data_IF_248042531742
#
_entry.id   IF_248042531742
#
_cell.length_a   1.000
_cell.length_b   1.000
_cell.length_c   1.000
_cell.angle_alpha   90.00
_cell.angle_beta   90.00
_cell.angle_gamma   90.00
#
_symmetry.space_group_name_H-M   'P 1'
#
loop_
_entity.id
_entity.type
_entity.pdbx_description
1 polymer ?
#
# COMPACT_ATOMS: atom_id res chain seq x y z
N UNK A 1 27.07 12.42 -4.41
CA UNK A 1 26.77 12.97 -5.45
C UNK A 1 25.73 13.76 -6.10
N UNK A 2 25.51 14.26 -4.84
CA UNK A 2 23.97 15.19 -5.00
C UNK A 2 24.33 16.84 -4.39
N UNK A 3 25.69 17.11 -3.95
CA UNK A 3 26.14 17.80 -3.92
C UNK A 3 26.49 18.89 -4.77
N UNK A 4 25.59 20.08 -4.43
CA UNK A 4 25.65 21.22 -5.70
C UNK A 4 24.60 20.76 -6.36
N UNK A 5 23.31 19.60 -6.39
CA UNK A 5 22.61 19.22 -7.46
C UNK A 5 21.09 20.67 -6.81
N UNK A 6 20.68 21.45 -7.44
CA UNK A 6 19.18 21.49 -7.87
C UNK A 6 18.23 20.96 -8.08
N UNK A 7 16.99 20.40 -6.97
CA UNK A 7 15.82 19.69 -7.01
C UNK A 7 15.03 20.56 -8.31
N UNK A 8 14.68 19.60 -9.28
CA UNK A 8 14.09 20.07 -10.44
C UNK A 8 12.64 20.36 -10.32
N UNK A 9 12.28 18.61 -9.88
CA UNK A 9 10.84 18.52 -9.57
C UNK A 9 11.14 17.60 -8.69
N UNK A 10 9.43 17.02 -7.78
CA UNK A 10 9.18 15.93 -7.39
C UNK A 10 8.01 15.38 -7.35
N UNK A 11 7.42 13.81 -6.96
CA UNK A 11 5.99 13.56 -7.05
C UNK A 11 6.31 12.41 -6.22
N UNK A 12 5.15 12.23 -5.69
CA UNK A 12 5.09 11.10 -4.69
C UNK A 12 3.26 10.35 -5.41
N UNK A 13 3.21 9.21 -5.25
CA UNK A 13 2.21 8.19 -5.42
C UNK A 13 2.21 7.59 -4.27
N UNK A 14 0.97 7.42 -3.80
CA UNK A 14 0.51 6.29 -2.80
C UNK A 14 -0.04 5.14 -3.79
N UNK A 15 0.89 3.58 -3.46
CA UNK A 15 0.79 2.16 -3.48
C UNK A 15 -0.28 1.71 -2.68
N UNK A 16 -0.48 0.80 -3.49
CA UNK A 16 -1.43 -0.48 -2.46
C UNK A 16 -0.60 -1.63 -2.35
N UNK A 17 0.05 -1.40 -0.68
CA UNK A 17 0.91 -2.23 -0.12
C UNK A 17 0.44 -3.37 1.00
N UNK A 18 -0.89 -3.48 0.19
CA UNK A 18 -1.37 -4.84 1.43
C UNK A 18 -1.37 -6.11 0.55
N UNK A 19 -1.00 -6.03 -0.48
CA UNK A 19 -0.30 -7.59 -0.89
C UNK A 19 -1.47 -8.59 -0.97
N UNK A 20 -1.47 -10.01 -0.65
CA UNK A 20 -2.43 -11.20 -0.88
C UNK A 20 -3.41 -10.52 0.56
N UNK A 21 -3.02 -10.22 1.30
CA UNK A 21 -4.15 -9.96 2.58
C UNK A 21 -4.78 -8.84 2.35
N UNK A 22 -4.84 -7.72 1.44
CA UNK A 22 -5.86 -6.99 1.05
C UNK A 22 -6.10 -7.12 -0.61
N UNK A 23 -5.78 -8.13 -1.20
CA UNK A 23 -6.47 -8.29 -2.23
C UNK A 23 -8.10 -8.31 -2.64
N UNK A 24 -8.43 -7.13 -3.04
CA UNK A 24 -9.81 -6.78 -3.51
C UNK A 24 -10.45 -8.40 -4.17
N UNK A 25 -11.49 -8.49 -4.43
CA UNK A 25 -12.92 -9.19 -5.18
C UNK A 25 -12.11 -9.02 -6.60
N UNK A 26 -11.61 -10.07 -7.42
CA UNK A 26 -10.83 -10.28 -8.40
C UNK A 26 -11.74 -10.04 -9.32
N UNK A 27 -12.99 -10.54 -9.78
CA UNK A 27 -13.95 -10.70 -10.93
C UNK A 27 -15.17 -10.17 -10.34
N UNK A 28 -16.02 -10.07 -11.02
CA UNK A 28 -17.52 -10.30 -11.07
C UNK A 28 -18.21 -10.15 -12.58
N UNK A 29 -19.31 -10.05 -12.87
CA UNK A 29 -19.88 -10.14 -14.06
C UNK A 29 -19.58 -9.11 -15.30
N UNK A 30 -19.33 -9.18 -15.63
CA UNK A 30 -18.55 -8.16 -16.95
C UNK A 30 -17.13 -7.57 -16.15
N UNK A 31 -16.57 -7.93 -15.27
CA UNK A 31 -15.24 -7.22 -15.27
C UNK A 31 -14.43 -7.87 -14.38
N UNK A 32 -13.49 -7.86 -14.57
CA UNK A 32 -11.98 -8.30 -13.32
C UNK A 32 -11.28 -7.29 -13.29
N UNK A 33 -10.27 -7.63 -12.32
CA UNK A 33 -9.18 -6.51 -11.76
C UNK A 33 -7.72 -7.09 -11.90
N UNK A 34 -7.01 -6.15 -12.83
CA UNK A 34 -5.33 -7.02 -13.00
C UNK A 34 -4.13 -5.75 -11.92
N UNK A 35 -3.25 -5.79 -11.75
CA UNK A 35 -1.88 -4.94 -11.68
C UNK A 35 -2.16 -4.54 -9.71
N UNK A 36 -2.29 -3.17 -9.84
CA UNK A 36 -2.11 -3.11 -8.05
C UNK A 36 -3.80 -3.00 -7.61
N UNK A 37 -4.76 -2.48 -8.88
CA UNK A 37 -6.00 -2.81 -8.35
C UNK A 37 -6.56 -4.33 -7.89
N UNK A 38 -5.43 -4.96 -8.40
CA UNK A 38 -5.63 -6.82 -7.83
C UNK A 38 -5.28 -6.79 -6.13
N UNK A 39 -4.25 -6.26 -5.88
CA UNK A 39 -3.23 -6.46 -4.82
C UNK A 39 -2.25 -7.40 -5.48
N UNK A 40 -1.70 -6.89 -6.91
CA UNK A 40 -0.24 -7.77 -7.16
C UNK A 40 0.57 -7.81 -7.33
N UNK A 41 0.85 -6.41 -6.63
CA UNK A 41 2.45 -5.62 -6.01
C UNK A 41 3.20 -6.66 -5.06
N UNK A 42 3.88 -6.67 -5.37
CA UNK A 42 5.10 -7.37 -4.65
C UNK A 42 5.21 -6.61 -2.99
N UNK A 43 4.89 -6.79 -1.81
CA UNK A 43 4.73 -6.40 -0.76
C UNK A 43 6.06 -5.90 -0.21
N UNK A 44 7.35 -6.97 -0.56
CA UNK A 44 8.47 -7.06 -0.24
C UNK A 44 9.65 -6.35 -0.99
N UNK A 45 9.47 -6.86 -1.94
CA UNK A 45 10.61 -5.57 -3.08
C UNK A 45 9.98 -4.58 -3.30
N UNK A 46 8.57 -4.16 -3.48
CA UNK A 46 8.06 -3.16 -3.89
C UNK A 46 7.65 -3.35 -5.53
N UNK A 47 7.74 -4.43 -5.96
CA UNK A 47 7.71 -4.39 -7.72
C UNK A 47 6.07 -4.56 -7.56
N UNK A 48 6.05 -4.32 -8.74
CA UNK A 48 4.45 -4.26 -9.62
C UNK A 48 4.08 -4.11 -11.05
N UNK A 49 5.20 -3.68 -12.00
CA UNK A 49 5.19 -3.68 -12.91
C UNK A 49 4.61 -5.18 -13.76
N UNK A 50 5.98 -6.01 -13.55
CA UNK A 50 5.62 -7.32 -13.78
C UNK A 50 4.80 -8.43 -13.61
N UNK A 51 4.44 -7.76 -12.26
CA UNK A 51 2.77 -8.31 -11.93
C UNK A 51 1.92 -8.34 -12.40
N UNK A 52 2.24 -6.68 -12.67
CA UNK A 52 0.56 -5.70 -13.35
C UNK A 52 0.23 -6.63 -14.57
N UNK A 53 1.80 -6.70 -15.58
CA UNK A 53 1.72 -6.94 -17.13
C UNK A 53 1.18 -8.51 -16.93
N UNK A 54 2.15 -9.39 -16.06
CA UNK A 54 1.73 -10.52 -16.07
C UNK A 54 0.20 -11.08 -15.33
N UNK A 55 -0.66 -10.20 -14.92
CA UNK A 55 -2.44 -10.32 -14.45
C UNK A 55 -2.64 -10.03 -15.44
N UNK A 56 -2.19 -8.87 -16.47
CA UNK A 56 -2.86 -8.41 -17.64
C UNK A 56 -2.65 -9.48 -18.59
N UNK A 57 -1.78 -9.98 -19.62
CA UNK A 57 -1.81 -11.51 -20.12
C UNK A 57 -2.52 -12.32 -19.62
N UNK A 58 -2.45 -12.66 -18.59
CA UNK A 58 -3.64 -14.08 -17.87
C UNK A 58 -5.12 -13.37 -17.88
N UNK A 59 -5.43 -12.34 -17.76
CA UNK A 59 -6.55 -11.59 -18.26
C UNK A 59 -7.11 -11.90 -19.63
N UNK A 60 -6.18 -11.35 -20.40
CA UNK A 60 -6.80 -11.80 -22.38
C UNK A 60 -6.43 -12.84 -22.33
N UNK A 61 -5.35 -13.81 -22.16
CA UNK A 61 -5.66 -14.80 -22.49
C UNK A 61 -7.24 -15.53 -22.01
N UNK A 62 -7.54 -15.42 -20.91
CA UNK A 62 -8.90 -16.57 -20.47
C UNK A 62 -10.10 -15.41 -21.57
N UNK A 63 -10.17 -14.09 -21.41
CA UNK A 63 -11.03 -12.84 -22.45
C UNK A 63 -11.09 -13.94 -23.84
N UNK A 64 -9.85 -14.46 -24.09
CA UNK A 64 -9.98 -15.12 -25.93
C UNK A 64 -10.51 -16.46 -25.53
N UNK A 65 -10.14 -16.84 -24.58
CA UNK A 65 -10.62 -18.37 -24.57
C UNK A 65 -11.96 -18.76 -24.27
N UNK A 66 -12.77 -17.79 -23.43
CA UNK A 66 -13.97 -17.51 -23.06
C UNK A 66 -14.63 -16.81 -24.53
N UNK A 67 -14.15 -16.11 -25.15
CA UNK A 67 -15.05 -15.69 -26.78
C UNK A 67 -14.91 -16.63 -27.73
N UNK A 68 -14.01 -17.66 -28.05
CA UNK A 68 -13.71 -18.57 -28.77
C UNK A 68 -14.86 -19.70 -28.18
N UNK A 69 -14.89 -19.98 -26.46
CA UNK A 69 -16.28 -20.90 -26.42
C UNK A 69 -17.24 -20.25 -26.58
N UNK A 70 -17.56 -18.96 -26.76
CA UNK A 70 -19.10 -18.15 -26.88
C UNK A 70 -19.54 -17.92 -25.80
N UNK A 71 -18.29 -18.36 -24.94
CA UNK A 71 -19.23 -18.10 -23.17
C UNK A 71 -19.12 -16.69 -22.58
N UNK A 72 -19.98 -16.30 -22.25
CA UNK A 72 -20.25 -14.98 -21.46
C UNK A 72 -19.08 -14.48 -20.10
N UNK A 73 -18.91 -13.36 -19.66
CA UNK A 73 -17.98 -13.02 -18.74
C UNK A 73 -18.45 -13.14 -17.61
N UNK A 74 -19.02 -13.61 -17.27
CA UNK A 74 -19.79 -14.20 -15.95
C UNK A 74 -18.31 -14.39 -14.48
N UNK A 75 -18.84 -14.26 -13.38
CA UNK A 75 -17.93 -14.34 -12.55
C UNK A 75 -17.05 -16.04 -12.61
N UNK A 76 -18.45 -16.80 -12.45
CA UNK A 76 -18.10 -18.16 -12.38
C UNK A 76 -17.08 -18.23 -13.84
N UNK A 77 -16.90 -17.78 -14.61
CA UNK A 77 -16.26 -18.37 -15.73
C UNK A 77 -14.67 -17.36 -15.90
N UNK A 78 -14.77 -16.50 -15.48
CA UNK A 78 -14.24 -15.76 -14.94
C UNK A 78 -13.07 -15.92 -13.94
N UNK A 79 -13.57 -16.94 -13.05
CA UNK A 79 -13.42 -17.43 -11.72
C UNK A 79 -12.56 -18.88 -12.14
N UNK A 80 -12.94 -19.80 -12.95
CA UNK A 80 -12.45 -20.84 -13.67
C UNK A 80 -11.45 -20.51 -14.71
N UNK A 81 -11.28 -19.36 -15.31
CA UNK A 81 -10.19 -19.07 -16.50
C UNK A 81 -8.98 -18.33 -16.12
N UNK A 82 -9.16 -16.76 -15.41
CA UNK A 82 -8.66 -15.96 -15.05
C UNK A 82 -7.97 -16.42 -13.75
N UNK A 83 -8.89 -16.46 -12.88
CA UNK A 83 -8.58 -16.42 -11.07
C UNK A 83 -7.88 -18.02 -11.08
N UNK A 84 -8.10 -18.61 -11.98
CA UNK A 84 -7.67 -20.37 -11.83
C UNK A 84 -6.50 -19.84 -12.59
N UNK A 85 -5.51 -19.03 -13.75
CA UNK A 85 -4.40 -19.11 -14.36
C UNK A 85 -3.29 -18.38 -13.27
N UNK A 86 -4.07 -17.02 -12.83
CA UNK A 86 -3.17 -16.44 -11.73
C UNK A 86 -3.04 -16.72 -10.56
N UNK A 87 -3.99 -17.75 -9.72
CA UNK A 87 -3.80 -18.56 -8.75
C UNK A 87 -2.71 -19.64 -9.09
N UNK A 88 -2.56 -20.44 -10.13
CA UNK A 88 -1.45 -21.16 -9.96
C UNK A 88 -0.23 -20.36 -10.82
N UNK A 89 0.25 -19.51 -11.24
CA UNK A 89 1.14 -18.52 -11.40
C UNK A 89 2.36 -18.14 -10.28
N UNK A 90 3.42 -17.46 -11.27
CA UNK A 90 4.16 -17.18 -10.25
C UNK A 90 4.23 -16.33 -9.39
N UNK A 91 2.84 -15.50 -10.16
CA UNK A 91 2.61 -14.38 -9.35
C UNK A 91 2.13 -14.14 -7.83
N UNK A 92 1.03 -15.14 -7.62
CA UNK A 92 0.76 -16.15 -6.56
C UNK A 92 1.40 -16.56 -5.60
N UNK A 93 2.64 -17.22 -6.16
CA UNK A 93 3.91 -17.96 -5.38
C UNK A 93 4.60 -16.64 -4.64
N UNK A 94 5.23 -15.52 -5.24
CA UNK A 94 5.78 -15.16 -4.76
C UNK A 94 5.10 -13.97 -4.11
N UNK A 95 3.85 -13.60 -4.61
CA UNK A 95 2.83 -12.95 -3.18
C UNK A 95 2.88 -13.77 -2.04
N UNK A 96 2.64 -15.38 -2.28
CA UNK A 96 2.53 -15.76 -0.45
C UNK A 96 3.98 -15.89 -0.04
N UNK A 97 5.14 -16.04 -0.52
CA UNK A 97 6.22 -15.87 0.23
C UNK A 97 6.91 -14.49 0.45
N UNK A 98 6.10 -13.04 -0.19
CA UNK A 98 6.10 -12.09 0.55
C UNK A 98 5.02 -11.87 1.50
N UNK A 99 4.56 -11.90 1.42
CA UNK A 99 3.42 -12.24 2.44
C UNK A 99 4.41 -12.60 3.93
N UNK A 100 4.79 -13.80 3.86
CA UNK A 100 5.14 -14.68 4.93
C UNK A 100 6.77 -13.83 5.58
N UNK A 101 7.26 -13.45 4.31
CA UNK A 101 8.43 -12.43 4.94
C UNK A 101 8.20 -11.17 5.64
N UNK A 102 7.01 -10.19 5.23
CA UNK A 102 6.82 -9.40 5.67
C UNK A 102 6.08 -9.60 6.99
N UNK A 103 5.87 -10.45 7.59
CA UNK A 103 5.46 -10.65 8.99
C UNK A 103 6.45 -10.19 10.03
N UNK A 104 7.58 -11.28 9.54
CA UNK A 104 8.87 -10.36 10.40
C UNK A 104 8.88 -8.88 11.09
N UNK A 105 8.75 -8.14 9.69
CA UNK A 105 8.89 -6.54 10.24
C UNK A 105 8.14 -5.99 10.73
N UNK A 106 6.96 -6.55 11.47
CA UNK A 106 5.85 -6.58 12.38
C UNK A 106 6.77 -6.34 13.37
N UNK A 107 7.46 -7.15 14.00
CA UNK A 107 7.83 -7.87 15.11
C UNK A 107 9.45 -6.57 15.41
N UNK A 108 9.82 -5.64 14.38
CA UNK A 108 11.18 -5.07 14.32
C UNK A 108 11.75 -5.45 12.98
N UNK A 109 13.02 -4.47 12.93
CA UNK A 109 13.70 -4.56 11.38
C UNK A 109 14.51 -5.83 11.82
N UNK A 110 15.31 -5.92 12.94
CA UNK A 110 16.56 -7.22 12.65
C UNK A 110 15.51 -8.72 13.10
N UNK A 111 14.06 -8.51 13.14
CA UNK A 111 13.68 -9.97 13.26
C UNK A 111 12.66 -9.52 11.95
N UNK A 112 12.90 -8.99 11.23
CA UNK A 112 12.25 -8.66 9.65
C UNK A 112 13.74 -9.04 8.97
N UNK A 113 14.76 -8.98 9.13
CA UNK A 113 15.68 -9.12 8.60
C UNK A 113 16.02 -10.52 8.16
N UNK A 114 16.32 -11.00 9.43
CA UNK A 114 16.29 -12.82 10.13
C UNK A 114 14.93 -13.19 9.30
N UNK A 115 13.76 -12.75 9.43
CA UNK A 115 12.47 -13.39 8.73
C UNK A 115 12.50 -13.77 7.18
N UNK A 116 13.28 -12.41 6.57
CA UNK A 116 13.38 -12.54 5.04
C UNK A 116 14.44 -13.41 4.57
N UNK A 117 15.35 -13.98 5.50
CA UNK A 117 17.02 -14.69 5.11
C UNK A 117 16.01 -16.25 5.23
N UNK A 118 15.40 -16.39 6.47
CA UNK A 118 15.15 -17.56 6.51
C UNK A 118 13.80 -18.34 5.55
N UNK A 119 12.59 -17.10 5.47
CA UNK A 119 11.67 -17.42 3.97
C UNK A 119 12.19 -17.41 2.91
N UNK A 120 13.09 -16.14 2.40
CA UNK A 120 13.71 -16.45 1.12
C UNK A 120 14.50 -18.10 0.75
N UNK A 121 15.78 -18.58 1.82
CA UNK A 121 15.92 -19.67 1.62
C UNK A 121 14.96 -21.01 1.36
N UNK A 122 13.93 -20.86 2.35
CA UNK A 122 13.12 -21.86 2.69
C UNK A 122 12.11 -21.50 1.37
N UNK A 123 12.00 -20.98 0.32
CA UNK A 123 10.84 -20.63 -0.35
C UNK A 123 9.52 -19.99 0.24
N UNK A 124 9.21 -19.68 1.45
CA UNK A 124 8.14 -19.42 2.47
C UNK A 124 7.93 -20.99 3.21
N UNK A 125 8.46 -21.65 3.23
CA UNK A 125 8.54 -22.90 3.84
C UNK A 125 8.54 -22.85 5.40
N UNK A 126 9.53 -22.15 5.61
CA UNK A 126 9.70 -21.70 7.25
C UNK A 126 9.20 -20.12 7.32
N UNK A 127 8.07 -19.66 8.55
CA UNK A 127 8.00 -18.18 8.64
C UNK A 127 8.81 -17.82 9.78
N UNK A 128 8.44 -16.88 10.23
CA UNK A 128 9.23 -16.10 11.99
C UNK A 128 7.46 -16.92 12.39
N UNK A 129 8.09 -17.10 13.59
CA UNK A 129 6.58 -16.80 14.27
C UNK A 129 6.48 -15.78 15.02
N UNK A 130 4.69 -15.79 14.39
CA UNK A 130 4.52 -14.46 15.03
C UNK A 130 2.83 -14.00 14.26
N UNK A 131 1.84 -13.45 14.75
CA UNK A 131 0.79 -12.58 14.23
C UNK A 131 1.39 -11.54 14.00
N UNK A 132 0.52 -11.38 12.12
CA UNK A 132 0.79 -9.73 12.32
C UNK A 132 -0.54 -8.98 12.61
N UNK A 133 -0.07 -8.03 13.16
CA UNK A 133 -1.07 -6.88 14.00
C UNK A 133 -1.77 -6.22 12.95
N UNK A 134 -2.66 -6.35 13.42
CA UNK A 134 -4.06 -5.74 12.49
C UNK A 134 -3.51 -4.48 12.40
N UNK A 135 -3.72 -3.61 11.21
CA UNK A 135 -3.44 -1.98 10.80
C UNK A 135 -3.61 -1.25 12.20
N UNK A 136 -4.58 -1.27 12.56
CA UNK A 136 -5.34 -0.30 13.77
C UNK A 136 -4.60 -0.85 14.97
N UNK A 137 -4.23 -1.96 15.22
CA UNK A 137 -3.40 -2.39 16.26
C UNK A 137 -1.56 -1.58 16.08
N UNK A 138 -1.60 -1.00 15.33
CA UNK A 138 0.32 -0.88 14.78
C UNK A 138 -0.15 0.81 14.99
N UNK A 139 -1.26 1.37 14.55
CA UNK A 139 -1.27 2.96 14.73
C UNK A 139 -0.76 3.22 15.88
N UNK A 140 -0.08 4.09 16.59
CA UNK A 140 0.49 4.32 18.31
C UNK A 140 -0.75 5.80 18.30
N UNK A 141 -1.40 5.44 19.34
CA UNK A 141 -1.67 6.72 20.37
C UNK A 141 -1.54 8.15 19.78
N UNK A 142 -2.25 9.35 19.36
CA UNK A 142 -1.63 10.30 19.30
C UNK A 142 -0.36 10.86 20.67
N UNK A 143 -1.12 10.49 22.01
CA UNK A 143 0.23 10.42 22.76
C UNK A 143 1.20 10.25 22.97
N UNK A 144 1.16 8.55 22.16
CA UNK A 144 2.86 7.23 22.23
C UNK A 144 3.56 8.20 20.81
N UNK A 145 2.92 9.17 19.67
CA UNK A 145 3.35 9.38 18.82
C UNK A 145 3.84 11.01 18.69
N UNK A 146 3.39 11.60 19.70
CA UNK A 146 4.07 13.34 19.68
C UNK A 146 4.91 13.07 21.06
N UNK A 147 5.09 11.74 21.84
CA UNK A 147 5.06 11.79 23.32
C UNK A 147 7.04 12.23 23.79
N UNK A 148 7.55 11.97 22.55
CA UNK A 148 9.43 12.33 22.41
C UNK A 148 9.05 13.77 22.66
N UNK A 149 8.38 14.61 22.32
CA UNK A 149 8.42 16.36 21.76
C UNK A 149 7.15 16.44 22.85
N UNK A 150 6.17 16.69 22.87
CA UNK A 150 5.34 17.35 23.74
C UNK A 150 4.66 15.92 24.84
N UNK A 151 4.83 16.66 26.30
CA UNK A 151 3.95 16.27 27.13
C UNK A 151 2.53 15.90 27.10
N UNK A 152 1.96 14.73 27.46
CA UNK A 152 0.84 14.16 27.81
C UNK A 152 -0.10 15.27 27.63
N UNK A 153 0.45 15.83 28.96
CA UNK A 153 -1.06 17.16 29.34
C UNK A 153 -0.88 17.99 28.67
N UNK A 154 0.02 18.58 27.61
CA UNK A 154 0.21 19.38 26.73
C UNK A 154 -1.08 19.01 25.47
N UNK A 155 -0.76 17.85 25.35
CA UNK A 155 -1.50 17.11 24.42
C UNK A 155 -3.19 17.14 24.54
N UNK A 156 -2.65 16.91 25.89
CA UNK A 156 -4.67 17.03 25.78
C UNK A 156 -4.89 18.42 26.12
N UNK A 157 -4.33 19.42 26.90
CA UNK A 157 -4.72 20.93 26.62
C UNK A 157 -4.27 21.31 25.26
N UNK A 158 -3.86 21.14 24.40
CA UNK A 158 -3.87 21.24 22.51
C UNK A 158 -5.38 20.74 21.90
N UNK A 159 -5.65 20.11 22.67
CA UNK A 159 -7.01 18.89 21.95
C UNK A 159 -8.11 19.70 22.25
N UNK A 160 -8.14 20.17 23.58
CA UNK A 160 -9.63 20.82 24.11
C UNK A 160 -9.39 22.08 23.94
N UNK A 161 -8.36 22.75 23.38
CA UNK A 161 -8.70 23.96 22.57
C UNK A 161 -8.78 24.06 20.74
N UNK A 162 -8.39 22.97 20.21
CA UNK A 162 -8.51 22.77 19.30
C UNK A 162 -10.13 22.43 18.86
N UNK A 163 -10.68 21.55 20.17
CA UNK A 163 -11.95 21.24 19.74
C UNK A 163 -12.72 22.33 20.24
N UNK A 164 -12.78 23.63 21.16
CA UNK A 164 -13.64 25.02 21.24
C UNK A 164 -13.36 25.81 20.08
N UNK A 165 -12.18 25.67 19.24
CA UNK A 165 -11.80 26.43 18.58
C UNK A 165 -12.20 25.81 17.01
N UNK A 166 -12.89 24.79 16.68
CA UNK A 166 -13.19 24.37 15.33
C UNK A 166 -11.83 24.14 14.46
N UNK A 167 -10.43 23.89 15.26
CA UNK A 167 -9.17 23.85 14.61
C UNK A 167 -8.33 22.15 14.49
N UNK A 168 -7.56 22.23 13.38
CA UNK A 168 -7.17 20.63 13.00
C UNK A 168 -6.53 20.61 14.32
N UNK A 169 -6.92 19.81 15.40
CA UNK A 169 -5.57 19.03 16.13
C UNK A 169 -4.10 18.51 15.29
N UNK A 170 -4.15 18.24 14.44
CA UNK A 170 -3.28 17.03 14.28
C UNK A 170 -1.90 18.61 13.66
N UNK A 171 -2.40 19.79 12.93
CA UNK A 171 -1.87 20.88 12.39
C UNK A 171 -1.13 21.61 14.17
N UNK A 172 -1.76 21.72 14.65
CA UNK A 172 -1.27 22.83 16.09
C UNK A 172 -0.32 21.52 16.54
N UNK A 173 -0.51 20.18 16.70
CA UNK A 173 0.90 19.36 17.05
C UNK A 173 1.51 19.62 16.65
N UNK A 174 1.65 19.31 14.82
CA UNK A 174 2.49 19.63 14.50
C UNK A 174 3.64 20.86 14.55
N UNK A 175 2.80 22.01 14.78
CA UNK A 175 3.08 23.62 15.01
C UNK A 175 4.22 23.00 16.42
N UNK A 176 3.41 22.49 17.13
CA UNK A 176 4.25 22.41 18.45
C UNK A 176 5.22 21.40 18.76
N UNK A 177 5.48 20.56 18.15
CA UNK A 177 6.12 19.23 18.13
C UNK A 177 7.45 19.77 17.42
N UNK A 178 7.69 20.96 16.52
CA UNK A 178 9.17 21.54 16.16
C UNK A 178 9.52 20.85 15.19
N UNK A 179 8.56 19.96 14.62
CA UNK A 179 9.17 19.02 13.28
C UNK A 179 9.48 20.57 12.07
N UNK A 180 10.20 20.02 10.76
CA UNK A 180 10.48 20.73 10.14
C UNK A 180 9.02 20.77 9.16
N UNK A 181 8.34 22.02 9.00
CA UNK A 181 7.22 21.79 7.72
C UNK A 181 7.95 21.96 6.43
N UNK A 182 6.90 21.05 5.54
CA UNK A 182 7.69 21.23 3.90
C UNK A 182 6.84 22.48 3.54
N UNK A 183 7.13 23.29 2.72
CA UNK A 183 6.37 24.52 2.54
C UNK A 183 6.64 23.65 0.97
N UNK A 184 4.88 24.15 0.39
CA UNK A 184 4.79 23.45 -0.43
C UNK A 184 5.10 24.97 -1.49
N UNK A 185 5.57 25.06 -2.04
CA UNK A 185 6.17 26.02 -3.54
C UNK A 185 5.69 25.88 -4.77
N UNK A 186 5.15 25.32 -5.07
CA UNK A 186 4.47 24.88 -6.30
C UNK A 186 5.14 24.09 -6.99
N UNK A 187 6.10 23.34 -6.03
CA UNK A 187 7.16 22.69 -6.96
C UNK A 187 6.62 21.12 -6.85
N UNK A 188 5.47 20.59 -6.39
CA UNK A 188 5.24 19.39 -6.47
C UNK A 188 4.51 19.04 -7.69
N UNK A 189 5.32 18.17 -8.52
CA UNK A 189 4.23 17.51 -9.50
C UNK A 189 3.23 16.31 -8.78
N UNK A 190 2.02 17.01 -9.09
CA UNK A 190 0.69 15.79 -9.09
C UNK A 190 0.80 15.30 -10.58
N UNK A 191 0.58 14.01 -11.02
CA UNK A 191 0.34 13.51 -12.50
C UNK A 191 -0.73 14.72 -12.29
N UNK A 192 -1.60 14.76 -13.87
CA UNK A 192 -2.68 15.13 -14.32
C UNK A 192 -3.92 13.93 -13.89
N UNK A 193 -4.03 12.81 -13.75
CA UNK A 193 -5.01 11.92 -13.41
C UNK A 193 -5.22 12.10 -11.78
N UNK A 194 -4.26 12.33 -11.45
CA UNK A 194 -3.91 12.72 -9.91
C UNK A 194 -4.51 13.57 -9.26
N UNK A 195 -3.97 15.07 -9.82
CA UNK A 195 -5.41 16.02 -10.26
C UNK A 195 -6.12 16.38 -10.46
N UNK A 196 -6.53 15.42 -11.34
CA UNK A 196 -8.08 15.44 -11.98
C UNK A 196 -9.02 14.54 -10.74
N UNK A 197 -8.83 13.64 -9.83
CA UNK A 197 -9.09 12.98 -8.80
C UNK A 197 -9.27 13.55 -7.50
N UNK A 198 -7.98 14.29 -7.02
CA UNK A 198 -7.98 15.08 -6.18
C UNK A 198 -8.54 16.45 -6.01
N UNK A 199 -8.87 17.14 -7.45
CA UNK A 199 -8.77 18.36 -7.87
C UNK A 199 -9.79 19.04 -7.26
N UNK A 200 -9.99 19.24 -5.50
CA UNK A 200 -10.45 20.42 -5.51
C UNK A 200 -10.20 19.78 -3.81
N UNK A 201 -9.52 19.08 -3.16
CA UNK A 201 -9.32 18.52 -2.36
C UNK A 201 -7.72 19.16 -1.96
N UNK A 202 -6.26 19.55 -2.84
CA UNK A 202 -5.26 20.06 -2.41
C UNK A 202 -5.22 21.55 -2.38
N UNK A 203 -5.81 22.15 -3.18
CA UNK A 203 -6.42 23.49 -3.08
C UNK A 203 -7.19 23.65 -2.13
N UNK A 204 -7.82 23.13 -1.27
CA UNK A 204 -8.50 23.52 0.27
C UNK A 204 -7.80 23.27 1.05
N UNK A 205 -6.44 22.62 1.34
CA UNK A 205 -5.56 22.68 2.08
C UNK A 205 -4.47 23.39 2.05
#
# INVERSE_FOLDING_TARGET
>A
HLKGSTMRSWGAKTLQESGRRGESVLVGDGFARIGEGSGSTNVLTGSGVDEAWATGVQLAEAVIELAKAGKPFTKDNLDATYVARRRSSWVEREARIAEKARDGFSEGFLRGLIGIGITGMTRGFINVPGRARRPHERIPSIEQYFGDRIPADDIRKIRRQCRAAGTSLHDALMDRSGWPKIELDGSLLVSQQDALLMGGKVQAA
#
